data_IF_304996945217
#
_entry.id   IF_304996945217
#
_cell.length_a   1.000
_cell.length_b   1.000
_cell.length_c   1.000
_cell.angle_alpha   90.00
_cell.angle_beta   90.00
_cell.angle_gamma   90.00
#
_symmetry.space_group_name_H-M   'P 1'
#
loop_
_entity.id
_entity.type
_entity.pdbx_description
1 polymer ?
#
# COMPACT_ATOMS: atom_id res chain seq x y z
N UNK A 1 39.94 27.83 -34.62
CA UNK A 1 38.87 28.42 -35.08
C UNK A 1 38.14 27.43 -33.59
N UNK A 2 37.72 28.37 -32.87
CA UNK A 2 37.22 27.58 -31.62
C UNK A 2 35.78 27.42 -31.46
N UNK A 3 35.20 25.97 -31.22
CA UNK A 3 33.88 25.49 -31.20
C UNK A 3 33.51 25.62 -29.77
N UNK A 4 32.87 26.70 -29.04
CA UNK A 4 31.36 26.63 -28.13
C UNK A 4 31.00 25.76 -28.02
N UNK A 5 31.06 24.74 -26.74
CA UNK A 5 29.89 24.12 -26.68
C UNK A 5 28.91 24.63 -25.54
N UNK A 6 27.74 25.10 -25.73
CA UNK A 6 26.87 25.79 -24.46
C UNK A 6 26.40 24.34 -24.01
N UNK A 7 26.67 24.22 -22.43
CA UNK A 7 25.90 23.55 -21.53
C UNK A 7 24.59 24.03 -21.53
N UNK A 8 23.32 22.77 -21.90
CA UNK A 8 21.92 22.52 -21.85
C UNK A 8 21.67 23.21 -20.16
N UNK A 9 21.28 24.23 -19.68
CA UNK A 9 20.42 24.70 -18.60
C UNK A 9 19.28 23.35 -18.08
N UNK A 10 18.92 22.93 -16.93
CA UNK A 10 18.30 21.86 -16.26
C UNK A 10 17.06 22.89 -16.23
N UNK A 11 15.85 22.59 -17.30
CA UNK A 11 14.30 23.42 -16.96
C UNK A 11 14.16 22.73 -15.69
N UNK A 12 13.66 23.63 -15.08
CA UNK A 12 13.39 23.58 -13.81
C UNK A 12 11.74 23.58 -14.04
N UNK A 13 11.09 22.15 -13.41
CA UNK A 13 9.68 21.36 -13.79
C UNK A 13 9.00 22.40 -13.03
N UNK A 14 8.13 23.40 -13.08
CA UNK A 14 6.95 24.03 -12.13
C UNK A 14 5.92 23.20 -11.78
N UNK A 15 5.32 23.32 -10.76
CA UNK A 15 4.13 22.77 -10.35
C UNK A 15 3.83 22.00 -11.33
N UNK A 16 2.95 20.99 -11.63
CA UNK A 16 2.35 20.26 -12.60
C UNK A 16 0.90 20.90 -11.99
N UNK A 17 0.40 21.73 -13.18
CA UNK A 17 -0.99 22.23 -12.98
C UNK A 17 -1.98 21.37 -13.17
N UNK A 18 -2.75 20.77 -12.27
CA UNK A 18 -3.72 19.96 -12.21
C UNK A 18 -4.14 20.19 -13.66
N UNK A 19 -4.60 18.92 -14.73
CA UNK A 19 -5.27 18.50 -15.54
C UNK A 19 -7.00 19.19 -15.01
N UNK A 20 -7.50 20.40 -15.24
CA UNK A 20 -9.47 21.15 -15.19
C UNK A 20 -10.08 19.58 -16.22
N UNK A 21 -10.49 19.18 -15.03
CA UNK A 21 -11.43 18.22 -15.47
C UNK A 21 -12.47 19.14 -16.66
N UNK A 22 -13.49 18.45 -17.40
CA UNK A 22 -14.30 19.50 -18.56
C UNK A 22 -14.86 20.05 -17.72
N UNK A 23 -14.84 21.48 -18.45
CA UNK A 23 -16.27 22.05 -17.97
C UNK A 23 -17.63 21.30 -17.82
N UNK A 24 -18.70 21.79 -16.55
CA UNK A 24 -19.68 20.91 -16.62
C UNK A 24 -20.90 21.35 -17.59
N UNK A 25 -20.67 22.31 -18.61
CA UNK A 25 -21.86 22.71 -19.64
C UNK A 25 -20.83 22.74 -20.62
N UNK A 26 -20.82 21.26 -20.92
CA UNK A 26 -20.04 20.97 -22.44
C UNK A 26 -21.16 20.28 -22.92
N UNK A 27 -21.52 20.85 -24.12
CA UNK A 27 -22.69 20.28 -25.11
C UNK A 27 -22.49 18.78 -25.46
N UNK A 28 -23.53 17.72 -25.30
CA UNK A 28 -22.95 15.91 -25.31
C UNK A 28 -22.40 16.25 -26.85
N UNK A 29 -21.27 15.71 -26.95
CA UNK A 29 -20.34 15.43 -27.98
C UNK A 29 -21.71 14.33 -28.48
N UNK A 30 -21.72 13.78 -29.74
CA UNK A 30 -22.24 12.46 -30.06
C UNK A 30 -21.24 11.46 -29.86
N UNK A 31 -21.77 10.45 -28.68
CA UNK A 31 -21.01 9.46 -28.79
C UNK A 31 -20.18 8.62 -29.95
N UNK A 32 -19.27 8.36 -30.38
CA UNK A 32 -18.58 7.54 -31.39
C UNK A 32 -19.28 5.96 -31.44
N UNK A 33 -19.85 5.88 -32.53
CA UNK A 33 -20.36 4.34 -32.44
C UNK A 33 -20.09 3.29 -32.12
N UNK A 34 -18.55 2.95 -32.19
CA UNK A 34 -17.94 1.39 -31.62
C UNK A 34 -17.93 1.54 -30.47
N UNK A 35 -17.71 3.03 -29.34
CA UNK A 35 -17.89 3.37 -28.20
C UNK A 35 -19.47 2.82 -27.24
N UNK A 36 -20.38 3.22 -27.78
CA UNK A 36 -21.79 2.30 -27.63
C UNK A 36 -22.31 1.09 -27.03
N UNK A 37 -20.89 0.22 -27.36
CA UNK A 37 -20.92 -0.76 -26.83
C UNK A 37 -19.94 -1.28 -25.72
N UNK A 38 -19.41 -0.29 -25.29
CA UNK A 38 -18.61 -0.28 -24.56
C UNK A 38 -18.91 -0.46 -23.12
N UNK A 39 -18.64 -1.60 -22.26
CA UNK A 39 -19.21 -1.83 -20.90
C UNK A 39 -18.70 -0.87 -19.98
N UNK A 40 -18.91 0.55 -19.57
CA UNK A 40 -17.86 0.91 -18.62
C UNK A 40 -18.53 0.84 -17.02
N UNK A 41 -17.26 -0.01 -16.23
CA UNK A 41 -17.29 -0.45 -14.97
C UNK A 41 -16.65 0.78 -14.26
N UNK A 42 -18.12 1.37 -13.54
CA UNK A 42 -17.49 2.67 -12.56
C UNK A 42 -16.95 2.04 -11.20
N UNK A 43 -15.84 2.21 -10.45
CA UNK A 43 -15.33 1.76 -9.34
C UNK A 43 -16.42 2.66 -8.43
N UNK A 44 -16.96 2.36 -7.35
CA UNK A 44 -17.55 2.99 -6.22
C UNK A 44 -16.79 2.60 -5.33
N UNK A 45 -16.23 4.13 -4.48
CA UNK A 45 -15.74 4.24 -3.29
C UNK A 45 -16.77 3.68 -2.75
N UNK A 46 -16.37 2.55 -1.86
CA UNK A 46 -16.73 1.69 -0.71
C UNK A 46 -16.96 2.74 0.30
N UNK A 47 -17.97 3.45 1.09
CA UNK A 47 -18.09 4.12 2.09
C UNK A 47 -17.22 3.46 3.44
N UNK A 48 -16.76 4.78 4.32
CA UNK A 48 -16.01 4.11 5.39
C UNK A 48 -16.50 2.86 6.16
N UNK A 49 -15.81 1.85 5.91
CA UNK A 49 -16.32 0.46 6.87
C UNK A 49 -16.24 0.98 8.14
N UNK A 50 -17.22 0.57 8.66
CA UNK A 50 -17.81 0.15 10.14
C UNK A 50 -16.98 0.17 11.15
N UNK A 51 -16.47 0.49 11.58
CA UNK A 51 -14.94 0.61 13.04
C UNK A 51 -15.28 -0.84 13.06
N UNK A 52 -13.95 -1.23 12.63
CA UNK A 52 -13.60 -2.89 12.74
C UNK A 52 -13.07 -3.21 13.62
N UNK A 53 -13.11 -4.78 14.21
CA UNK A 53 -13.20 -4.86 15.42
C UNK A 53 -11.43 -4.62 16.05
N UNK A 54 -11.94 -3.71 17.55
CA UNK A 54 -11.22 -3.10 18.82
C UNK A 54 -9.90 -4.34 18.67
N UNK A 55 -10.28 -5.32 18.76
CA UNK A 55 -8.98 -6.60 19.29
C UNK A 55 -9.23 -7.50 17.89
N UNK A 56 -8.04 -7.60 17.17
CA UNK A 56 -7.66 -8.49 15.64
C UNK A 56 -6.43 -9.97 16.53
N UNK A 57 -7.18 -11.04 16.35
CA UNK A 57 -5.90 -12.46 16.04
C UNK A 57 -5.53 -12.37 14.65
N UNK A 58 -4.10 -11.69 14.59
CA UNK A 58 -2.93 -12.48 13.42
C UNK A 58 -1.70 -13.41 14.23
N UNK A 59 -1.75 -13.87 12.36
CA UNK A 59 -0.79 -14.90 12.64
C UNK A 59 0.49 -14.70 12.01
N UNK A 60 1.59 -14.49 12.49
CA UNK A 60 2.88 -14.00 11.78
C UNK A 60 3.40 -15.34 11.06
N UNK A 61 3.72 -15.83 10.05
CA UNK A 61 4.30 -16.69 9.41
C UNK A 61 6.17 -16.67 8.93
N UNK A 62 7.09 -17.67 8.82
CA UNK A 62 8.04 -17.34 8.20
C UNK A 62 8.62 -18.60 7.47
N UNK A 63 7.15 -18.88 6.52
CA UNK A 63 8.13 -20.12 6.13
C UNK A 63 7.72 -21.61 6.66
N UNK A 64 7.86 -21.76 7.73
CA UNK A 64 7.95 -22.84 8.57
C UNK A 64 6.86 -22.98 9.88
N UNK A 65 7.40 -22.07 10.40
CA UNK A 65 6.57 -21.79 11.91
C UNK A 65 5.68 -20.67 11.90
N UNK A 66 4.44 -20.72 12.86
CA UNK A 66 3.33 -20.01 13.42
C UNK A 66 3.70 -19.10 14.34
N UNK A 67 2.90 -18.20 14.59
CA UNK A 67 2.85 -17.53 16.00
C UNK A 67 1.33 -16.64 15.55
N UNK A 68 0.24 -16.74 16.77
CA UNK A 68 -0.62 -16.28 16.55
C UNK A 68 -0.46 -14.97 17.80
N UNK A 69 -1.03 -13.81 17.41
CA UNK A 69 -0.83 -12.29 18.05
C UNK A 69 -2.68 -12.29 18.13
N UNK A 70 -2.47 -11.77 20.09
CA UNK A 70 -3.80 -10.58 19.67
C UNK A 70 -3.19 -8.82 19.52
N UNK A 71 -3.62 -8.45 18.80
CA UNK A 71 -3.54 -7.09 18.61
C UNK A 71 -4.61 -6.45 18.81
N UNK A 72 -4.45 -4.91 18.91
CA UNK A 72 -5.71 -3.85 18.42
C UNK A 72 -5.83 -3.43 17.11
N UNK A 73 -6.49 -2.89 16.51
CA UNK A 73 -6.72 -2.25 15.28
C UNK A 73 -6.15 -0.97 15.01
N UNK A 74 -5.73 -0.32 16.48
CA UNK A 74 -4.76 0.93 16.56
C UNK A 74 -3.05 0.14 16.44
N UNK A 75 -3.07 -0.75 17.17
CA UNK A 75 -1.51 -1.18 16.96
C UNK A 75 -0.67 -0.77 16.02
N UNK A 76 0.49 -0.66 15.50
CA UNK A 76 1.27 -0.38 14.62
C UNK A 76 2.07 -2.06 14.20
N UNK A 77 2.16 -2.17 12.86
CA UNK A 77 3.35 -3.57 12.93
C UNK A 77 4.43 -3.55 13.55
N UNK A 78 5.26 -2.45 13.73
CA UNK A 78 6.52 -2.10 15.15
C UNK A 78 6.05 -2.54 16.26
N UNK A 79 4.68 -2.70 17.15
CA UNK A 79 4.48 -3.09 18.06
C UNK A 79 3.93 -4.71 18.02
N UNK A 80 3.75 -5.44 16.64
CA UNK A 80 3.25 -6.79 16.76
C UNK A 80 4.67 -7.14 16.22
N UNK A 81 5.44 -6.91 15.48
CA UNK A 81 7.08 -7.05 16.20
C UNK A 81 7.57 -7.79 17.33
N UNK A 82 7.40 -6.61 17.76
CA UNK A 82 8.00 -6.87 19.35
C UNK A 82 7.01 -7.75 20.26
N UNK A 83 6.30 -7.65 19.81
CA UNK A 83 5.30 -8.35 21.09
C UNK A 83 5.61 -9.96 20.50
N UNK A 84 5.83 -10.49 19.02
CA UNK A 84 6.28 -11.29 18.27
C UNK A 84 7.59 -11.80 19.18
N UNK A 85 8.59 -10.87 18.76
CA UNK A 85 9.81 -11.09 19.13
C UNK A 85 9.58 -11.36 20.65
N UNK A 86 8.71 -10.76 22.06
CA UNK A 86 8.87 -11.59 23.13
C UNK A 86 8.34 -12.76 23.53
N UNK A 87 7.11 -13.14 22.51
CA UNK A 87 6.87 -14.63 22.52
C UNK A 87 7.62 -15.59 22.25
N UNK A 88 8.29 -15.47 20.90
CA UNK A 88 9.14 -16.47 20.10
C UNK A 88 10.32 -15.39 19.67
N UNK A 89 11.40 -15.42 20.61
CA UNK A 89 12.62 -15.13 19.90
C UNK A 89 13.24 -15.51 18.85
N UNK A 90 13.55 -16.96 18.82
CA UNK A 90 13.52 -17.68 17.88
C UNK A 90 13.21 -17.68 16.27
N UNK A 91 11.84 -16.92 16.66
CA UNK A 91 11.22 -16.19 14.80
C UNK A 91 11.87 -14.94 14.61
N UNK A 92 12.98 -14.67 14.77
CA UNK A 92 14.24 -13.39 14.50
C UNK A 92 14.61 -13.40 13.72
N UNK A 93 13.82 -12.90 12.84
CA UNK A 93 13.76 -12.34 11.58
C UNK A 93 12.21 -11.53 11.24
N UNK A 94 12.01 -11.46 12.26
CA UNK A 94 10.36 -10.51 12.06
C UNK A 94 10.43 -8.73 11.71
N UNK A 95 12.03 -8.76 10.96
CA UNK A 95 12.08 -7.10 11.11
C UNK A 95 11.62 -6.42 9.76
N UNK A 96 11.17 -7.80 8.39
CA UNK A 96 10.47 -7.37 7.26
C UNK A 96 8.92 -8.38 7.44
N UNK A 97 8.17 -7.63 7.56
CA UNK A 97 6.41 -8.26 7.41
C UNK A 97 5.84 -7.29 5.48
N UNK A 98 5.33 -8.80 5.46
CA UNK A 98 4.85 -8.72 4.57
C UNK A 98 3.10 -9.33 4.07
N UNK A 99 2.06 -8.36 3.76
CA UNK A 99 0.77 -8.37 4.03
C UNK A 99 0.15 -8.37 2.42
N UNK A 100 -0.99 -9.38 1.80
CA UNK A 100 -0.98 -9.19 0.55
C UNK A 100 -0.44 -9.09 -0.41
N UNK A 101 0.92 -9.41 -0.35
CA UNK A 101 1.93 -9.62 -1.17
C UNK A 101 2.41 -8.14 -0.85
N UNK A 102 2.58 -7.33 -0.25
CA UNK A 102 3.18 -6.02 -0.24
C UNK A 102 3.62 -6.03 1.03
N UNK A 103 5.30 -5.58 1.14
CA UNK A 103 5.49 -5.22 2.34
C UNK A 103 4.94 -4.12 3.37
N UNK A 104 4.53 -4.10 4.47
CA UNK A 104 4.37 -3.44 5.50
C UNK A 104 5.15 -2.43 6.25
N UNK A 105 5.30 -1.01 6.02
CA UNK A 105 6.11 -0.14 6.97
C UNK A 105 5.63 -0.19 8.68
N UNK A 106 6.89 -0.08 9.63
CA UNK A 106 6.75 -0.52 10.85
C UNK A 106 5.57 0.47 11.42
N UNK A 107 5.56 1.55 10.91
CA UNK A 107 4.42 2.58 12.52
C UNK A 107 3.13 2.54 11.25
N UNK A 108 2.90 1.58 10.35
CA UNK A 108 1.18 1.90 10.36
C UNK A 108 0.40 0.80 10.86
N UNK A 109 -0.81 1.11 10.93
CA UNK A 109 -1.62 0.95 12.04
C UNK A 109 -2.68 -0.95 11.27
N UNK A 110 -2.75 -1.58 11.88
CA UNK A 110 -3.68 -2.34 11.30
C UNK A 110 -4.91 -2.15 10.74
N UNK A 111 -5.68 -1.07 11.17
CA UNK A 111 -6.53 0.00 11.09
C UNK A 111 -6.62 -0.05 9.33
N UNK A 112 -5.07 0.69 9.34
CA UNK A 112 -4.60 1.91 8.09
C UNK A 112 -4.62 0.08 6.95
N UNK A 113 -3.79 -0.73 7.27
CA UNK A 113 -3.88 -1.75 5.92
C UNK A 113 -5.21 -2.47 5.81
N UNK A 114 -6.36 -2.20 6.69
CA UNK A 114 -7.62 -2.59 6.65
C UNK A 114 -7.49 -4.44 6.80
N UNK A 115 -6.62 -4.54 7.94
CA UNK A 115 -5.83 -5.88 8.33
C UNK A 115 -7.76 -7.05 9.06
N UNK A 116 -7.72 -8.05 8.29
CA UNK A 116 -8.88 -8.20 8.65
C UNK A 116 -8.70 -9.58 10.01
N UNK A 117 -9.59 -10.32 11.08
CA UNK A 117 -9.61 -11.00 12.09
C UNK A 117 -8.76 -12.39 10.82
N UNK A 118 -7.66 -13.11 11.87
CA UNK A 118 -7.21 -14.19 10.88
C UNK A 118 -6.12 -13.99 10.10
N UNK A 119 -6.22 -12.86 9.67
CA UNK A 119 -5.06 -12.64 8.93
C UNK A 119 -3.58 -13.18 9.25
N UNK A 120 -3.12 -12.91 8.05
CA UNK A 120 -1.72 -14.05 7.99
C UNK A 120 -0.58 -12.66 7.30
N UNK A 121 0.47 -12.80 7.87
CA UNK A 121 1.55 -12.06 7.90
C UNK A 121 2.65 -13.04 7.45
N UNK A 122 3.84 -12.50 6.83
CA UNK A 122 4.64 -13.43 6.21
C UNK A 122 5.99 -12.59 6.43
N UNK A 123 6.91 -12.78 6.95
CA UNK A 123 8.14 -12.57 7.33
C UNK A 123 9.14 -12.57 6.13
N UNK A 124 9.96 -12.07 5.86
CA UNK A 124 11.07 -11.96 4.34
C UNK A 124 12.06 -11.41 5.33
N UNK A 125 13.19 -11.79 4.57
CA UNK A 125 14.65 -11.28 4.37
C UNK A 125 15.33 -10.97 2.61
N UNK A 126 15.79 -9.76 2.93
CA UNK A 126 16.53 -8.94 1.56
C UNK A 126 17.38 -9.60 1.71
N UNK A 127 17.41 -10.44 -0.03
CA UNK A 127 18.67 -10.50 -0.34
C UNK A 127 19.88 -9.62 -0.78
N UNK A 128 21.01 -9.00 -0.46
CA UNK A 128 21.88 -8.17 -0.98
C UNK A 128 22.35 -8.88 -1.92
N UNK A 129 22.38 -8.01 -3.06
CA UNK A 129 23.00 -8.72 -4.37
C UNK A 129 24.59 -8.54 -4.10
N UNK A 130 25.58 -8.87 -5.01
CA UNK A 130 26.69 -8.38 -5.26
C UNK A 130 27.30 -8.41 -6.86
#
# INVERSE_FOLDING_TARGET
>A
MTTDVYPALPVALGPRQCVKGDPKDTVPVPYHEPLKKSTHTVLQVQQPVSPGPERLLVNIFNGSKGVKVTARSTDTIGKIQQKVLKLKPELGGCGNLLYNGKPVQPHKTLSELQVKPGATFITYQKCHGG
#
